data_IF_704155991963
#
_entry.id   IF_704155991963
#
_cell.length_a   1.000
_cell.length_b   1.000
_cell.length_c   1.000
_cell.angle_alpha   90.00
_cell.angle_beta   90.00
_cell.angle_gamma   90.00
#
_symmetry.space_group_name_H-M   'P 1'
#
loop_
_entity.id
_entity.type
_entity.pdbx_description
1 polymer ?
#
# COMPACT_ATOMS: atom_id res chain seq x y z
N UNK A 1 49.03 -9.58 -33.41
CA UNK A 1 47.52 -10.39 -33.20
C UNK A 1 47.21 -9.95 -31.89
N UNK A 2 46.04 -9.78 -31.18
CA UNK A 2 45.33 -9.23 -30.04
C UNK A 2 44.70 -7.24 -30.45
N UNK A 3 43.97 -7.08 -30.99
CA UNK A 3 42.81 -6.60 -30.59
C UNK A 3 41.77 -6.50 -30.75
N UNK A 4 40.34 -7.40 -29.56
CA UNK A 4 39.13 -7.61 -30.09
C UNK A 4 38.48 -7.23 -28.28
N UNK A 5 38.57 -6.02 -28.87
CA UNK A 5 37.34 -5.53 -27.62
C UNK A 5 35.95 -6.33 -27.31
N UNK A 6 35.95 -6.86 -26.47
CA UNK A 6 34.43 -7.36 -25.93
C UNK A 6 33.43 -5.99 -25.86
N UNK A 7 33.09 -6.21 -26.76
CA UNK A 7 31.35 -5.09 -26.40
C UNK A 7 30.51 -5.66 -25.28
N UNK A 8 30.56 -5.71 -23.86
CA UNK A 8 29.67 -6.01 -23.28
C UNK A 8 28.68 -4.79 -23.51
N UNK A 9 27.27 -5.49 -24.06
CA UNK A 9 26.14 -5.17 -23.99
C UNK A 9 25.47 -4.98 -22.56
N UNK A 10 25.62 -3.61 -22.29
CA UNK A 10 25.40 -4.02 -20.74
C UNK A 10 23.56 -3.42 -20.73
N UNK A 11 23.12 -4.16 -20.78
CA UNK A 11 21.51 -4.82 -20.91
C UNK A 11 21.11 -3.86 -19.40
N UNK A 12 20.61 -2.92 -20.13
CA UNK A 12 19.80 -1.92 -19.34
C UNK A 12 19.31 -2.31 -18.75
N UNK A 13 18.97 -2.82 -17.15
CA UNK A 13 18.10 -3.50 -16.17
C UNK A 13 17.41 -2.52 -16.37
N UNK A 14 15.74 -3.33 -16.33
CA UNK A 14 14.64 -2.64 -16.62
C UNK A 14 14.74 -2.12 -15.29
N UNK A 15 14.50 -0.87 -14.90
CA UNK A 15 13.43 -0.57 -13.89
C UNK A 15 12.37 -0.59 -13.62
N UNK A 16 12.27 -1.30 -12.72
CA UNK A 16 11.01 -2.14 -12.19
C UNK A 16 10.39 -1.05 -11.14
N UNK A 17 9.98 0.57 -11.93
CA UNK A 17 9.58 1.13 -11.07
C UNK A 17 8.17 0.81 -10.42
N UNK A 18 8.20 1.03 -9.60
CA UNK A 18 6.73 0.37 -8.54
C UNK A 18 6.60 1.26 -7.58
N UNK A 19 4.98 1.23 -7.40
CA UNK A 19 4.24 2.70 -6.34
C UNK A 19 4.24 1.99 -4.90
N UNK A 20 3.99 2.33 -4.27
CA UNK A 20 3.41 1.34 -2.80
C UNK A 20 2.37 1.85 -1.95
N UNK A 21 1.45 1.40 -1.86
CA UNK A 21 -0.09 1.74 -1.21
C UNK A 21 -0.50 1.08 -0.41
N UNK A 22 -1.32 1.85 0.37
CA UNK A 22 -1.66 1.27 1.80
C UNK A 22 -3.33 1.38 1.67
N UNK A 23 -3.81 0.05 1.99
CA UNK A 23 -5.13 -0.44 2.08
C UNK A 23 -5.71 0.74 2.75
N UNK A 24 -5.24 0.47 4.17
CA UNK A 24 -5.41 1.12 5.89
C UNK A 24 -5.80 2.74 5.12
N UNK A 25 -7.01 3.61 5.87
CA UNK A 25 -7.52 4.61 5.98
C UNK A 25 -6.30 5.45 7.03
N UNK A 26 -5.67 6.61 6.31
CA UNK A 26 -5.03 7.38 7.23
C UNK A 26 -5.85 8.30 8.53
N UNK A 27 -6.94 7.90 8.49
CA UNK A 27 -7.59 8.77 9.09
C UNK A 27 -7.76 8.05 10.60
N UNK A 28 -8.70 6.79 9.87
CA UNK A 28 -9.32 5.89 11.03
C UNK A 28 -8.21 4.98 11.73
N UNK A 29 -7.16 4.55 10.75
CA UNK A 29 -6.38 3.68 10.69
C UNK A 29 -6.55 2.22 10.93
N UNK A 30 -8.17 2.06 10.39
CA UNK A 30 -8.89 0.91 9.51
C UNK A 30 -8.60 0.41 8.50
N UNK A 31 -8.97 -0.27 7.67
CA UNK A 31 -9.02 -0.98 6.05
C UNK A 31 -10.69 -0.04 5.81
N UNK A 32 -9.69 0.92 4.46
CA UNK A 32 -10.99 1.29 3.88
C UNK A 32 -12.09 0.58 3.57
N UNK A 33 -13.35 1.31 3.35
CA UNK A 33 -14.35 0.44 3.13
C UNK A 33 -15.07 0.78 1.68
N UNK A 34 -15.02 2.47 1.58
CA UNK A 34 -14.95 3.23 0.34
C UNK A 34 -13.90 4.33 0.08
N UNK A 35 -12.64 3.74 -0.72
CA UNK A 35 -11.55 4.53 -0.93
C UNK A 35 -12.23 5.91 -1.76
N UNK A 36 -11.45 7.20 -1.28
CA UNK A 36 -11.71 7.89 -2.00
C UNK A 36 -10.57 9.34 -1.87
N UNK A 37 -11.10 9.69 -2.88
CA UNK A 37 -9.86 10.96 -2.92
C UNK A 37 -10.27 12.10 -3.68
N UNK A 38 -10.05 13.23 -3.91
CA UNK A 38 -10.40 14.38 -4.64
C UNK A 38 -9.54 14.35 -6.09
N UNK A 39 -10.74 14.97 -7.17
CA UNK A 39 -10.39 14.97 -8.85
C UNK A 39 -9.39 15.40 -8.78
N UNK A 40 -8.81 16.63 -8.00
CA UNK A 40 -7.39 17.39 -8.30
C UNK A 40 -6.42 16.80 -7.48
N UNK A 41 -6.42 15.78 -6.82
CA UNK A 41 -5.55 15.62 -6.18
C UNK A 41 -4.20 14.80 -6.83
N UNK A 42 -3.04 15.01 -6.41
CA UNK A 42 -1.92 14.37 -7.15
C UNK A 42 -1.01 13.49 -6.80
N UNK A 43 -1.79 12.95 -5.34
CA UNK A 43 -1.15 11.55 -4.99
C UNK A 43 -2.67 10.71 -5.50
N UNK A 44 -1.77 9.30 -5.05
CA UNK A 44 -2.84 8.41 -5.54
C UNK A 44 -3.24 7.34 -4.25
N UNK A 45 -3.22 8.06 -2.79
CA UNK A 45 -3.51 7.40 -2.08
C UNK A 45 -4.78 7.78 -1.54
N UNK A 46 -5.54 6.95 -1.06
CA UNK A 46 -6.99 6.82 -0.75
C UNK A 46 -7.43 6.84 0.74
N UNK A 47 -8.60 7.64 1.27
CA UNK A 47 -8.98 7.37 2.43
C UNK A 47 -10.54 7.07 2.65
N UNK A 48 -10.58 6.79 3.50
CA UNK A 48 -12.02 6.15 3.69
C UNK A 48 -13.23 7.36 4.13
N UNK A 49 -14.36 7.27 3.28
CA UNK A 49 -15.68 8.12 2.61
C UNK A 49 -16.23 8.49 3.77
N UNK A 50 -16.62 7.92 4.94
CA UNK A 50 -16.91 7.99 6.05
C UNK A 50 -16.51 8.65 7.20
N UNK A 51 -15.06 8.25 7.19
CA UNK A 51 -13.96 9.20 7.98
C UNK A 51 -13.76 10.49 7.51
N UNK A 52 -14.14 10.75 6.11
CA UNK A 52 -13.77 12.27 5.82
C UNK A 52 -15.05 13.04 5.96
N UNK A 53 -16.06 12.23 6.20
CA UNK A 53 -17.25 13.10 6.92
C UNK A 53 -17.35 13.30 7.65
N UNK A 54 -17.17 12.08 8.86
CA UNK A 54 -17.11 12.16 10.24
C UNK A 54 -16.07 13.59 10.57
N UNK A 55 -15.10 13.34 10.18
CA UNK A 55 -13.76 14.67 10.29
C UNK A 55 -14.34 15.96 9.91
N UNK A 56 -14.71 15.96 8.96
CA UNK A 56 -15.81 17.61 8.43
C UNK A 56 -16.76 17.92 9.50
N UNK A 57 -17.51 16.83 9.44
CA UNK A 57 -18.92 17.24 10.40
C UNK A 57 -18.49 17.86 12.23
N UNK A 58 -17.06 16.94 12.70
CA UNK A 58 -17.24 17.36 13.92
C UNK A 58 -16.30 18.64 14.19
N UNK A 59 -15.61 18.83 13.53
CA UNK A 59 -14.71 20.05 13.20
C UNK A 59 -15.84 21.51 13.31
N UNK A 60 -15.68 22.31 14.26
CA UNK A 60 -16.30 23.81 13.92
C UNK A 60 -16.04 23.84 12.98
N UNK A 61 -16.90 24.26 11.86
CA UNK A 61 -16.77 24.72 10.40
C UNK A 61 -16.02 24.10 9.29
N UNK A 62 -15.86 22.98 9.87
CA UNK A 62 -15.35 21.91 9.13
C UNK A 62 -14.05 21.89 8.44
N UNK A 63 -13.51 20.65 8.28
CA UNK A 63 -11.60 21.70 7.66
C UNK A 63 -11.86 21.41 6.58
N UNK A 64 -12.54 20.44 5.29
CA UNK A 64 -13.22 20.76 4.29
C UNK A 64 -11.17 20.99 3.16
N UNK A 65 -10.49 19.89 3.99
CA UNK A 65 -9.20 19.47 3.55
C UNK A 65 -9.01 17.92 3.10
N UNK A 66 -7.87 17.49 1.84
CA UNK A 66 -7.96 16.48 1.92
C UNK A 66 -6.92 15.94 3.06
N UNK A 67 -7.03 14.68 2.92
CA UNK A 67 -6.58 14.01 4.59
C UNK A 67 -5.13 13.76 4.07
N UNK A 68 -4.54 13.24 3.14
CA UNK A 68 -3.08 13.44 2.54
C UNK A 68 -2.50 14.49 1.62
N UNK A 69 -2.61 15.33 1.23
CA UNK A 69 -1.95 16.55 0.63
C UNK A 69 -2.28 18.04 1.39
N UNK A 70 -3.93 18.06 1.95
CA UNK A 70 -4.46 19.33 2.46
C UNK A 70 -5.02 20.48 1.48
N UNK A 71 -4.81 19.79 0.55
CA UNK A 71 -5.81 20.84 -0.65
C UNK A 71 -7.13 21.19 -0.05
N UNK A 72 -7.98 22.05 -0.64
CA UNK A 72 -9.35 21.79 -0.38
C UNK A 72 -10.02 21.25 -1.13
N UNK A 73 -10.71 20.85 -0.30
CA UNK A 73 -11.94 19.32 -1.22
C UNK A 73 -13.39 19.53 -0.24
N UNK A 74 -14.15 19.61 -1.12
CA UNK A 74 -15.44 19.68 -0.96
C UNK A 74 -16.05 18.36 -1.71
N UNK A 75 -17.08 18.32 -0.74
CA UNK A 75 -18.17 16.87 -1.76
C UNK A 75 -18.43 16.37 -2.94
N UNK A 76 -18.35 17.21 -3.78
CA UNK A 76 -18.67 17.54 -4.88
C UNK A 76 -17.63 17.31 -5.91
N UNK A 77 -15.96 17.68 -5.60
CA UNK A 77 -15.02 17.10 -5.91
C UNK A 77 -14.45 15.71 -5.54
N UNK A 78 -15.30 15.00 -4.46
CA UNK A 78 -14.39 14.11 -4.06
C UNK A 78 -14.94 12.45 -5.38
N UNK A 79 -14.06 11.69 -5.78
CA UNK A 79 -14.24 10.51 -5.88
C UNK A 79 -14.09 9.38 -5.26
N UNK A 80 -14.55 7.93 -6.09
CA UNK A 80 -14.40 6.98 -4.93
C UNK A 80 -13.35 6.31 -6.38
N UNK A 81 -12.31 5.85 -5.67
CA UNK A 81 -11.35 4.96 -6.51
C UNK A 81 -11.22 3.95 -7.01
N UNK A 82 -11.53 3.32 -8.24
CA UNK A 82 -12.05 1.92 -8.97
C UNK A 82 -10.71 0.76 -8.51
N UNK A 83 -9.63 1.89 -8.42
CA UNK A 83 -8.13 0.97 -8.58
C UNK A 83 -8.22 0.44 -7.00
N UNK A 84 -8.33 1.13 -5.73
CA UNK A 84 -8.31 1.01 -4.44
C UNK A 84 -9.42 -0.04 -4.70
N UNK A 85 -10.92 0.38 -4.62
CA UNK A 85 -11.54 -0.55 -4.75
C UNK A 85 -11.30 -1.87 -5.08
N UNK A 86 -10.79 -2.10 -6.42
CA UNK A 86 -10.32 -3.51 -6.44
C UNK A 86 -9.54 -4.06 -6.11
N UNK A 87 -8.72 -3.25 -5.05
CA UNK A 87 -7.78 -3.77 -4.64
C UNK A 87 -8.29 -4.66 -3.33
N UNK A 88 -9.15 -3.77 -2.49
CA UNK A 88 -9.68 -4.34 -1.47
C UNK A 88 -10.71 -5.46 -1.90
N UNK A 89 -11.33 -5.62 -2.99
CA UNK A 89 -12.05 -6.74 -3.07
C UNK A 89 -11.41 -7.83 -3.05
N UNK A 90 -10.40 -7.67 -3.74
CA UNK A 90 -9.23 -8.74 -4.17
C UNK A 90 -8.79 -9.46 -3.14
N UNK A 91 -8.56 -8.67 -2.38
CA UNK A 91 -7.63 -9.14 -0.83
C UNK A 91 -8.86 -9.39 0.20
N UNK A 92 -10.24 -9.08 0.11
CA UNK A 92 -11.06 -8.88 1.48
C UNK A 92 -10.53 -10.07 2.30
N UNK A 93 -10.26 -11.38 2.43
CA UNK A 93 -9.83 -12.05 2.75
C UNK A 93 -8.27 -12.42 3.63
N UNK A 94 -7.60 -11.20 2.88
CA UNK A 94 -5.94 -11.23 3.35
C UNK A 94 -5.87 -10.02 4.06
N UNK A 95 -6.23 -8.83 3.42
CA UNK A 95 -6.14 -7.49 3.77
C UNK A 95 -6.03 -7.39 5.42
N UNK A 96 -5.16 -6.75 5.98
CA UNK A 96 -5.79 -6.52 7.70
C UNK A 96 -4.49 -5.26 7.63
N UNK A 97 -5.03 -4.18 9.18
CA UNK A 97 -3.88 -3.21 9.66
C UNK A 97 -2.78 -3.38 9.59
N UNK A 98 -2.63 -5.20 9.41
CA UNK A 98 -0.87 -5.80 9.58
C UNK A 98 -0.18 -5.76 8.34
N UNK A 99 -1.43 -5.99 7.39
CA UNK A 99 -1.09 -6.69 5.78
C UNK A 99 -1.76 -6.03 4.87
N UNK A 100 -1.44 -4.40 4.84
CA UNK A 100 -2.29 -3.24 4.21
C UNK A 100 -1.46 -3.11 2.69
N UNK A 101 -0.17 -3.12 2.46
CA UNK A 101 0.77 -2.64 1.53
C UNK A 101 0.58 -3.21 0.31
N UNK A 102 0.16 -2.62 -0.98
CA UNK A 102 0.30 -3.03 -2.22
C UNK A 102 1.22 -2.53 -2.71
N UNK A 103 2.25 -3.33 -3.50
CA UNK A 103 2.89 -2.94 -4.61
C UNK A 103 2.11 -2.85 -5.87
N UNK A 104 2.29 -1.78 -6.59
CA UNK A 104 1.88 -1.62 -7.81
C UNK A 104 2.91 -1.15 -8.69
N UNK A 105 2.68 -1.75 -10.09
CA UNK A 105 4.27 -1.67 -11.35
C UNK A 105 3.59 -1.17 -12.12
N UNK A 106 4.69 -0.86 -12.95
CA UNK A 106 4.35 -0.03 -14.26
C UNK A 106 3.39 -0.37 -15.25
N UNK A 107 3.43 -2.33 -15.06
CA UNK A 107 2.87 -2.85 -16.25
C UNK A 107 1.44 -2.90 -15.72
N UNK A 108 0.84 -2.34 -15.07
CA UNK A 108 -0.49 -2.43 -14.15
C UNK A 108 -0.98 -3.63 -13.89
N UNK A 109 0.16 -4.73 -13.24
CA UNK A 109 0.01 -5.30 -12.21
C UNK A 109 0.27 -4.82 -10.80
N UNK A 110 -0.37 -5.56 -9.98
CA UNK A 110 -0.55 -5.16 -8.24
C UNK A 110 -0.17 -6.50 -7.39
N UNK A 111 0.58 -6.58 -6.07
CA UNK A 111 0.33 -7.67 -5.19
C UNK A 111 0.44 -7.56 -3.87
N UNK A 112 -0.36 -7.71 -3.13
CA UNK A 112 -0.14 -7.59 -1.51
C UNK A 112 1.21 -7.82 -1.11
N UNK A 113 1.45 -6.94 -0.44
CA UNK A 113 3.07 -7.34 0.34
C UNK A 113 2.50 -8.09 1.74
N UNK A 114 4.05 -8.84 2.36
CA UNK A 114 3.61 -9.50 3.30
C UNK A 114 3.35 -8.29 4.45
N UNK A 115 3.40 -9.23 5.79
CA UNK A 115 3.20 -8.46 7.03
C UNK A 115 4.12 -7.40 7.28
N UNK A 116 3.18 -5.98 7.54
CA UNK A 116 4.35 -5.06 8.36
C UNK A 116 5.32 -5.23 9.19
N UNK A 117 6.53 -5.65 9.04
CA UNK A 117 7.86 -5.74 10.00
C UNK A 117 7.21 -4.77 11.52
N UNK A 118 6.82 -5.29 12.33
CA UNK A 118 6.55 -4.39 13.20
C UNK A 118 8.02 -3.73 14.22
N UNK A 119 8.29 -2.14 13.59
CA UNK A 119 9.62 -2.03 13.90
C UNK A 119 9.85 -1.74 15.68
N UNK A 120 8.98 -2.08 16.15
CA UNK A 120 9.32 -2.65 17.83
C UNK A 120 9.98 -4.30 17.76
N UNK A 121 11.08 -3.62 17.48
CA UNK A 121 12.32 -4.69 17.99
C UNK A 121 12.67 -4.40 19.49
N UNK A 122 11.79 -4.71 20.75
CA UNK A 122 12.94 -4.79 21.64
C UNK A 122 14.30 -4.70 21.46
N UNK A 123 15.17 -3.52 21.92
CA UNK A 123 16.55 -4.04 21.93
C UNK A 123 16.74 -5.00 22.95
N UNK A 124 16.97 -6.04 22.74
CA UNK A 124 16.71 -7.35 23.45
C UNK A 124 18.63 -6.78 24.53
N UNK A 125 18.92 -5.89 25.74
CA UNK A 125 19.95 -6.06 26.20
C UNK A 125 20.30 -7.12 26.46
N UNK A 126 21.66 -7.70 25.55
CA UNK A 126 22.52 -8.70 25.87
C UNK A 126 23.01 -8.98 27.41
N UNK A 127 22.60 -9.59 28.07
CA UNK A 127 23.18 -10.09 29.30
C UNK A 127 23.48 -11.48 29.05
N UNK A 128 25.01 -11.68 28.97
CA UNK A 128 25.81 -12.92 28.37
C UNK A 128 25.70 -13.36 29.60
N UNK A 129 24.89 -14.71 29.55
CA UNK A 129 24.82 -15.70 30.31
C UNK A 129 24.48 -16.97 29.76
N UNK A 130 25.70 -18.35 29.53
CA UNK A 130 25.66 -19.26 28.33
C UNK A 130 24.33 -20.46 29.34
N UNK A 131 23.05 -20.83 28.33
CA UNK A 131 23.05 -22.27 27.96
C UNK A 131 22.66 -22.99 27.32
N UNK A 132 22.93 -24.12 26.98
CA UNK A 132 22.86 -24.97 25.87
C UNK A 132 21.41 -25.48 25.45
N UNK A 133 20.92 -25.71 24.24
CA UNK A 133 20.24 -26.40 24.26
C UNK A 133 19.38 -26.62 22.57
N UNK A 134 20.05 -27.93 21.71
CA UNK A 134 19.83 -28.10 20.84
C UNK A 134 18.17 -28.01 20.92
N UNK A 135 17.67 -27.75 19.47
CA UNK A 135 16.35 -27.66 19.20
C UNK A 135 15.98 -27.34 17.64
N UNK A 136 16.41 -27.53 16.94
CA UNK A 136 16.49 -27.13 15.22
C UNK A 136 14.49 -26.98 14.87
N UNK A 137 13.80 -26.30 15.46
CA UNK A 137 12.59 -26.06 15.01
C UNK A 137 12.92 -25.28 13.40
N UNK A 138 12.46 -26.05 12.34
CA UNK A 138 12.93 -25.37 11.34
C UNK A 138 11.34 -24.44 11.12
N UNK A 139 11.46 -23.17 11.07
CA UNK A 139 10.46 -21.93 10.69
C UNK A 139 9.92 -22.10 9.19
N UNK A 140 9.28 -22.89 9.27
CA UNK A 140 8.38 -23.32 7.65
C UNK A 140 8.57 -21.19 7.50
N UNK A 141 8.89 -21.34 6.30
CA UNK A 141 8.41 -20.05 5.28
C UNK A 141 7.30 -19.97 5.02
N UNK A 142 6.13 -19.84 5.59
CA UNK A 142 5.00 -19.66 5.10
C UNK A 142 5.04 -18.60 3.61
N UNK A 143 4.78 -19.26 2.57
CA UNK A 143 4.90 -18.69 1.29
C UNK A 143 3.88 -17.49 1.45
N UNK A 144 4.04 -15.90 1.10
CA UNK A 144 3.13 -15.52 0.66
C UNK A 144 1.85 -15.78 -0.11
N UNK A 145 0.76 -15.41 -0.29
CA UNK A 145 -0.32 -15.76 -0.95
C UNK A 145 0.07 -15.33 -2.32
N UNK A 146 0.07 -15.71 -3.60
CA UNK A 146 0.17 -15.89 -5.15
C UNK A 146 -0.77 -14.78 -5.27
N UNK A 147 -2.09 -14.03 -4.61
CA UNK A 147 -2.74 -13.10 -5.27
C UNK A 147 -2.77 -12.18 -5.67
N UNK A 148 -2.63 -12.13 -7.15
CA UNK A 148 -2.15 -10.84 -7.76
C UNK A 148 -3.40 -10.34 -8.42
N UNK A 149 -3.48 -9.19 -8.93
CA UNK A 149 -4.54 -8.28 -9.33
C UNK A 149 -3.63 -7.51 -10.97
N UNK A 150 -4.36 -7.33 -11.98
CA UNK A 150 -3.78 -6.53 -13.19
C UNK A 150 -5.60 -5.47 -13.72
N UNK A 151 -5.27 -4.32 -13.96
CA UNK A 151 -5.84 -3.40 -14.87
C UNK A 151 -5.87 -4.15 -15.96
N UNK A 152 -7.13 -4.85 -16.31
CA UNK A 152 -7.69 -5.20 -17.63
C UNK A 152 -8.38 -4.51 -18.37
N UNK A 153 -9.23 -3.45 -17.47
CA UNK A 153 -10.02 -2.24 -17.76
C UNK A 153 -9.99 -1.05 -17.43
N UNK A 154 -10.13 -0.10 -18.39
CA UNK A 154 -10.63 1.24 -17.53
C UNK A 154 -11.17 1.55 -16.44
N UNK A 155 -10.12 2.24 -14.99
CA UNK A 155 -10.77 2.42 -14.01
C UNK A 155 -11.77 3.47 -13.97
N UNK A 156 -13.49 2.67 -13.61
CA UNK A 156 -14.38 4.01 -13.95
C UNK A 156 -14.40 4.55 -12.68
N UNK A 157 -14.22 5.83 -12.72
CA UNK A 157 -14.63 7.25 -11.61
C UNK A 157 -16.44 7.34 -11.58
N UNK A 158 -15.86 6.81 -9.94
CA UNK A 158 -17.63 7.31 -9.74
C UNK A 158 -17.62 8.68 -9.30
N UNK A 159 -17.66 9.75 -9.30
CA UNK A 159 -18.17 10.94 -9.17
C UNK A 159 -19.47 10.81 -7.93
N UNK A 160 -19.34 11.40 -6.57
CA UNK A 160 -19.94 11.11 -5.69
C UNK A 160 -20.77 12.52 -5.32
#
# INVERSE_FOLDING_TARGET
>A
DDEGDGGGEAEMGADNHSLTFTLTCPISMQLMKTPVRGKKCKHMQCYDLSMFLQTNETVFGGRWRCAVCEDFLCLEEMVQCGLFTKMLETYADEASVNRDKVQFHADGTWKLMPENKLRYGSKKRNNDSADNGSGSAKRVKDDPSNTTGNVSSPQEIIIL
#
